data_IF_222405501764
#
_entry.id   IF_222405501764
#
_cell.length_a   1.000
_cell.length_b   1.000
_cell.length_c   1.000
_cell.angle_alpha   90.00
_cell.angle_beta   90.00
_cell.angle_gamma   90.00
#
_symmetry.space_group_name_H-M   'P 1'
#
loop_
_entity.id
_entity.type
_entity.pdbx_description
1 polymer ?
#
# COMPACT_ATOMS: atom_id res chain seq x y z
N UNK A 1 -12.92 0.56 2.02
CA UNK A 1 -11.55 0.06 2.88
C UNK A 1 -10.40 0.48 2.62
N UNK A 2 -9.62 1.05 3.19
CA UNK A 2 -8.18 1.56 2.71
C UNK A 2 -7.02 0.09 1.79
N UNK A 3 -7.34 -1.24 2.00
CA UNK A 3 -7.18 -1.97 1.18
C UNK A 3 -7.93 -2.49 -0.09
N UNK A 4 -9.46 -1.65 -0.53
CA UNK A 4 -10.15 -1.49 -1.96
C UNK A 4 -9.34 -0.29 -2.74
N UNK A 5 -9.17 0.77 -2.05
CA UNK A 5 -8.19 1.88 -2.81
C UNK A 5 -7.07 1.60 -3.33
N UNK A 6 -6.29 0.56 -2.86
CA UNK A 6 -5.35 0.09 -3.97
C UNK A 6 -5.92 -0.50 -5.20
N UNK A 7 -6.88 -0.59 -5.49
CA UNK A 7 -6.89 -0.94 -6.98
C UNK A 7 -7.34 0.61 -8.16
N UNK A 8 -7.64 2.00 -7.32
CA UNK A 8 -8.29 2.90 -7.48
C UNK A 8 -7.47 2.97 -8.66
N UNK A 9 -8.08 3.59 -10.17
CA UNK A 9 -7.15 4.12 -11.20
C UNK A 9 -5.93 5.22 -10.90
N UNK A 10 -6.38 5.87 -10.30
CA UNK A 10 -5.71 7.34 -9.91
C UNK A 10 -4.44 6.95 -8.90
N UNK A 11 -3.55 6.70 -9.23
CA UNK A 11 -1.79 6.60 -8.78
C UNK A 11 -1.81 7.20 -7.47
N UNK A 12 -2.45 8.90 -7.22
CA UNK A 12 -2.18 9.05 -5.93
C UNK A 12 -3.14 8.96 -5.20
N UNK A 13 -4.46 8.26 -5.38
CA UNK A 13 -5.23 7.63 -4.43
C UNK A 13 -4.50 6.27 -3.75
N UNK A 14 -4.61 5.10 -4.45
CA UNK A 14 -3.26 4.09 -4.51
C UNK A 14 -2.13 4.43 -3.70
N UNK A 15 -1.60 5.45 -4.04
CA UNK A 15 -0.02 6.06 -3.14
C UNK A 15 -0.30 6.53 -1.67
N UNK A 16 -1.79 7.41 -1.63
CA UNK A 16 -2.48 7.33 -0.08
C UNK A 16 -3.12 6.39 0.29
N UNK A 17 -3.57 5.41 0.09
CA UNK A 17 -3.86 4.33 0.91
C UNK A 17 -2.34 3.72 1.11
N UNK A 18 -1.70 3.34 0.24
CA UNK A 18 -0.13 2.64 1.15
C UNK A 18 -0.03 3.15 2.31
N UNK A 19 0.13 4.93 2.09
CA UNK A 19 0.55 5.07 3.32
C UNK A 19 -0.42 5.14 4.30
N UNK A 20 -1.33 5.46 4.15
CA UNK A 20 -2.32 5.39 5.17
C UNK A 20 -2.83 3.88 5.74
N UNK A 21 -2.53 2.71 4.57
CA UNK A 21 -2.23 1.59 5.84
C UNK A 21 -0.37 1.43 6.12
N UNK A 22 0.13 2.19 6.30
CA UNK A 22 1.66 1.87 6.65
C UNK A 22 1.95 2.50 8.55
N UNK A 23 0.35 3.02 8.57
CA UNK A 23 0.40 3.44 10.39
C UNK A 23 -0.61 2.30 10.87
N UNK A 24 -0.99 1.39 10.03
CA UNK A 24 -1.27 0.06 10.92
C UNK A 24 -0.67 -1.00 10.39
N UNK A 25 0.72 -0.86 10.62
CA UNK A 25 1.52 -2.16 9.67
C UNK A 25 1.36 -3.55 10.60
N UNK A 26 1.26 -3.22 12.51
CA UNK A 26 0.67 -4.16 13.46
C UNK A 26 -0.53 -5.27 12.73
N UNK A 27 -1.82 -4.51 12.22
CA UNK A 27 -2.38 -4.90 11.34
C UNK A 27 -2.25 -5.96 10.52
N UNK A 28 -2.76 -7.07 10.73
CA UNK A 28 -2.63 -8.16 9.88
C UNK A 28 -3.35 -7.81 8.60
N UNK A 29 -4.60 -7.95 8.41
CA UNK A 29 -5.39 -7.15 7.11
C UNK A 29 -4.61 -6.03 6.47
N UNK A 30 -4.05 -5.08 7.04
CA UNK A 30 -3.27 -4.11 6.34
C UNK A 30 -1.81 -4.48 5.62
N UNK A 31 -0.85 -5.31 6.60
CA UNK A 31 0.38 -5.91 6.16
C UNK A 31 0.17 -6.88 5.09
N UNK A 32 -0.85 -7.52 4.78
CA UNK A 32 -1.58 -8.24 3.93
C UNK A 32 -1.69 -7.34 2.52
N UNK A 33 -2.66 -6.46 2.69
CA UNK A 33 -2.79 -5.33 1.25
C UNK A 33 -1.11 -4.69 1.25
N UNK A 34 -0.48 -4.02 2.35
CA UNK A 34 0.51 -3.33 1.73
C UNK A 34 2.15 -5.27 0.96
N UNK A 35 1.70 -5.83 1.55
CA UNK A 35 2.50 -7.28 0.68
C UNK A 35 1.95 -7.51 -0.72
N UNK A 36 0.54 -6.81 -1.07
CA UNK A 36 0.19 -6.82 -2.42
C UNK A 36 0.73 -5.63 -3.21
N UNK A 37 0.79 -4.61 -2.79
CA UNK A 37 0.85 -3.20 -3.08
C UNK A 37 2.42 -3.22 -4.01
N UNK A 38 3.62 -3.65 -3.21
CA UNK A 38 4.43 -4.18 -3.71
C UNK A 38 4.99 -4.83 -5.26
N UNK A 39 3.77 -4.97 -6.05
CA UNK A 39 3.41 -5.33 -7.23
C UNK A 39 2.45 -4.04 -7.74
N UNK A 40 2.57 -3.27 -7.22
CA UNK A 40 1.82 -1.71 -8.27
C UNK A 40 2.43 -1.21 -9.54
N UNK A 41 1.68 -1.33 -10.56
CA UNK A 41 2.06 -0.83 -11.89
C UNK A 41 3.32 0.36 -11.52
N UNK A 42 2.69 1.41 -10.67
CA UNK A 42 3.23 2.37 -10.01
C UNK A 42 4.93 2.52 -9.48
N UNK A 43 5.97 3.29 -10.45
CA UNK A 43 7.26 2.67 -9.28
C UNK A 43 7.06 3.17 -8.06
N UNK A 44 6.44 4.44 -7.79
CA UNK A 44 6.40 5.18 -6.31
C UNK A 44 5.86 4.36 -4.76
N UNK A 45 4.32 4.00 -5.78
CA UNK A 45 3.70 3.10 -4.93
C UNK A 45 4.33 1.72 -4.35
N UNK A 46 4.98 0.86 -5.30
CA UNK A 46 6.04 0.02 -5.68
C UNK A 46 7.27 0.24 -4.17
N UNK A 47 7.64 1.31 -4.34
CA UNK A 47 8.98 1.70 -3.57
C UNK A 47 8.42 2.14 -1.73
N UNK A 48 7.35 2.86 -1.59
CA UNK A 48 6.61 2.75 -0.20
C UNK A 48 6.07 1.44 0.15
N UNK A 49 5.33 0.68 -0.63
CA UNK A 49 4.94 -0.62 -0.42
C UNK A 49 6.20 -1.32 0.08
N UNK A 50 7.30 -1.64 -0.47
CA UNK A 50 8.25 -2.13 -0.11
C UNK A 50 9.18 -1.81 1.07
N UNK A 51 9.37 -0.30 1.37
CA UNK A 51 9.78 -0.09 2.35
C UNK A 51 8.67 0.03 3.96
N UNK A 52 7.43 -0.23 3.35
CA UNK A 52 6.19 -0.74 4.37
C UNK A 52 6.45 -1.98 4.78
N UNK A 53 6.82 -3.19 4.45
CA UNK A 53 6.84 -4.48 4.69
C UNK A 53 8.32 -4.90 5.03
N UNK A 54 9.16 -3.84 4.94
CA UNK A 54 10.43 -4.38 5.47
C UNK A 54 10.80 -3.72 6.89
N UNK A 55 10.23 -2.69 7.28
CA UNK A 55 10.15 -1.74 8.09
C UNK A 55 9.44 -2.43 9.96
#
# INVERSE_FOLDING_TARGET
MLSEALADPHLDVRKAAVLSLTTWRDDHDARAALARAVADTDADVRAYARRAVHA
#
